data_IF_043640253490
#
_entry.id   IF_043640253490
#
_cell.length_a   1.000
_cell.length_b   1.000
_cell.length_c   1.000
_cell.angle_alpha   90.00
_cell.angle_beta   90.00
_cell.angle_gamma   90.00
#
_symmetry.space_group_name_H-M   'P 1'
#
loop_
_entity.id
_entity.type
_entity.pdbx_description
1 polymer ?
#
# COMPACT_ATOMS: atom_id res chain seq x y z
N UNK A 1 -20.79 14.59 23.58
CA UNK A 1 -21.12 13.93 22.08
C UNK A 1 -21.37 14.99 21.12
N UNK A 2 -20.66 15.66 20.41
CA UNK A 2 -21.03 15.80 19.47
C UNK A 2 -20.63 14.97 18.53
N UNK A 3 -21.89 14.66 17.25
CA UNK A 3 -21.79 14.30 16.19
C UNK A 3 -21.11 15.10 15.01
N UNK A 4 -19.78 14.96 15.01
CA UNK A 4 -18.83 16.18 13.83
C UNK A 4 -19.34 14.97 12.85
N UNK A 5 -20.44 15.25 12.09
CA UNK A 5 -20.89 14.79 10.67
C UNK A 5 -19.65 15.05 9.96
N UNK A 6 -19.18 14.50 9.72
CA UNK A 6 -17.94 14.94 8.41
C UNK A 6 -18.67 15.19 7.00
N UNK A 7 -18.80 16.26 6.84
CA UNK A 7 -19.52 16.42 5.20
C UNK A 7 -18.76 15.95 4.08
N UNK A 8 -18.50 15.09 4.16
CA UNK A 8 -17.52 14.59 2.61
C UNK A 8 -17.65 15.04 1.55
N UNK A 9 -17.67 16.43 1.32
CA UNK A 9 -17.92 16.99 0.20
C UNK A 9 -16.71 16.78 -0.42
N UNK A 10 -17.32 16.15 -1.71
CA UNK A 10 -16.25 16.70 -2.94
C UNK A 10 -14.88 16.08 -3.32
N UNK A 11 -13.85 15.60 -2.62
CA UNK A 11 -12.87 15.19 -2.90
C UNK A 11 -12.64 13.96 -3.61
N UNK A 12 -11.75 13.46 -4.28
CA UNK A 12 -11.71 12.02 -4.88
C UNK A 12 -11.68 10.73 -3.89
N UNK A 13 -10.57 11.01 -3.10
CA UNK A 13 -10.37 10.25 -1.69
C UNK A 13 -11.39 10.15 -0.46
N UNK A 14 -11.97 11.00 -0.32
CA UNK A 14 -13.21 11.00 0.64
C UNK A 14 -13.94 9.46 -0.04
N UNK A 15 -14.54 10.36 -1.39
CA UNK A 15 -15.31 9.25 -1.78
C UNK A 15 -14.88 7.83 -2.20
N UNK A 16 -13.34 7.82 -2.28
CA UNK A 16 -12.93 6.46 -2.37
C UNK A 16 -13.12 5.75 -0.64
N UNK A 17 -12.69 6.54 -0.28
CA UNK A 17 -12.61 5.85 2.06
C UNK A 17 -13.75 5.66 1.84
N UNK A 18 -14.86 6.11 1.29
CA UNK A 18 -16.56 6.40 1.94
C UNK A 18 -16.77 4.96 1.30
N UNK A 19 -16.40 4.20 0.47
CA UNK A 19 -16.70 3.54 -0.40
C UNK A 19 -16.08 2.13 0.22
N UNK A 20 -15.34 1.90 1.14
CA UNK A 20 -14.42 0.95 1.61
C UNK A 20 -15.09 0.21 2.94
N UNK A 21 -15.09 -0.99 2.91
CA UNK A 21 -15.40 -1.48 4.18
C UNK A 21 -14.30 -1.24 5.25
N UNK A 22 -15.09 -1.34 6.70
CA UNK A 22 -13.81 -1.56 7.71
C UNK A 22 -12.79 -2.61 7.89
N UNK A 23 -12.20 -2.59 8.26
CA UNK A 23 -10.90 -4.15 7.47
C UNK A 23 -10.16 -4.21 6.50
N UNK A 24 -10.60 -3.53 5.42
CA UNK A 24 -9.79 -3.47 4.20
C UNK A 24 -8.99 -3.27 4.80
N UNK A 25 -8.13 -3.61 2.89
CA UNK A 25 -7.03 -2.71 2.62
C UNK A 25 -6.89 -1.85 1.94
N UNK A 26 -6.33 -0.65 2.14
CA UNK A 26 -6.23 0.28 1.37
C UNK A 26 -4.48 0.23 1.09
N UNK A 27 -4.36 0.32 -0.58
CA UNK A 27 -3.58 0.30 -1.00
C UNK A 27 -2.82 1.90 -0.87
N UNK A 28 -1.56 2.46 -0.17
CA UNK A 28 -0.76 3.17 -0.08
C UNK A 28 -0.74 3.94 -1.18
N UNK A 29 0.30 2.88 -2.32
CA UNK A 29 0.60 3.66 -3.52
C UNK A 29 -0.61 4.67 -4.11
N UNK A 30 -1.66 4.11 -4.12
CA UNK A 30 -3.21 4.76 -4.56
C UNK A 30 -3.42 6.05 -4.27
N UNK A 31 -3.58 5.77 -2.71
CA UNK A 31 -3.78 7.12 -1.61
C UNK A 31 -2.38 8.14 -2.28
N UNK A 32 -1.12 8.00 -2.38
CA UNK A 32 -0.37 8.71 -2.70
C UNK A 32 -0.72 9.68 -3.60
N UNK A 33 -1.04 8.98 -4.89
CA UNK A 33 -1.23 9.66 -6.26
C UNK A 33 -2.57 10.76 -5.95
N UNK A 34 -3.55 10.57 -4.89
CA UNK A 34 -4.27 11.51 -4.39
C UNK A 34 -3.89 12.66 -3.60
N UNK A 35 -3.10 11.85 -2.93
CA UNK A 35 -2.51 12.95 -2.01
C UNK A 35 -1.31 14.04 -1.99
N UNK A 36 -0.85 14.08 -3.24
CA UNK A 36 0.85 14.31 -3.78
C UNK A 36 0.36 15.51 -3.67
N UNK A 37 -1.17 16.25 -4.24
CA UNK A 37 -0.92 17.86 -4.29
C UNK A 37 -1.61 18.47 -3.29
N UNK A 38 -2.61 17.60 -2.44
CA UNK A 38 -2.68 18.44 -1.17
C UNK A 38 -2.11 19.07 -0.42
N UNK A 39 -2.58 19.73 0.75
CA UNK A 39 -1.94 20.44 1.86
C UNK A 39 -2.16 19.11 2.93
N UNK A 40 -0.95 19.67 3.87
CA UNK A 40 -0.85 18.43 4.79
C UNK A 40 -1.86 18.69 5.94
N UNK A 41 -2.30 19.76 6.16
CA UNK A 41 -3.83 19.37 6.52
C UNK A 41 -5.13 18.74 6.31
N UNK A 42 -4.97 18.47 4.81
CA UNK A 42 -5.56 17.58 4.02
C UNK A 42 -5.19 15.84 4.21
N UNK A 43 -3.94 15.95 3.88
CA UNK A 43 -3.25 14.70 4.34
C UNK A 43 -3.33 14.17 6.21
N UNK A 44 -3.34 14.94 7.02
CA UNK A 44 -3.50 14.37 8.01
C UNK A 44 -5.45 13.89 8.65
N UNK A 45 -6.35 14.79 8.12
CA UNK A 45 -7.18 14.08 7.80
C UNK A 45 -7.27 13.36 7.25
N UNK A 46 -6.98 12.90 6.04
CA UNK A 46 -7.03 11.80 5.43
C UNK A 46 -7.03 10.20 6.40
N UNK A 47 -5.33 10.43 6.50
CA UNK A 47 -4.99 9.26 7.93
C UNK A 47 -5.83 9.25 9.03
N UNK A 48 -6.22 9.86 9.25
CA UNK A 48 -7.96 10.20 10.42
C UNK A 48 -8.84 9.07 9.75
N UNK A 49 -9.13 9.94 8.93
CA UNK A 49 -10.28 8.90 8.56
C UNK A 49 -9.96 7.72 8.06
N UNK A 50 -9.37 7.34 7.81
CA UNK A 50 -8.12 5.89 7.38
C UNK A 50 -8.48 5.36 8.57
N UNK A 51 -7.70 5.98 10.23
CA UNK A 51 -7.65 5.20 11.49
C UNK A 51 -9.14 5.04 11.58
N UNK A 52 -10.19 5.94 11.81
CA UNK A 52 -11.84 6.10 12.10
C UNK A 52 -12.24 5.10 11.65
N UNK A 53 -11.96 4.67 10.20
CA UNK A 53 -12.82 3.68 9.34
C UNK A 53 -12.15 2.31 9.79
N UNK A 54 -11.05 2.25 10.49
CA UNK A 54 -10.44 0.91 10.63
C UNK A 54 -9.76 0.03 9.26
N UNK A 55 -9.43 1.41 8.06
CA UNK A 55 -8.61 0.59 7.50
C UNK A 55 -7.30 0.07 7.64
N UNK A 56 -7.22 -0.98 7.08
CA UNK A 56 -5.44 -1.23 6.59
C UNK A 56 -4.33 -0.63 5.74
N UNK A 57 -3.36 0.15 5.68
CA UNK A 57 -2.79 0.75 5.00
C UNK A 57 -1.71 -0.68 4.41
N UNK A 58 -2.10 -0.78 3.06
CA UNK A 58 -0.92 -1.66 2.17
C UNK A 58 0.38 -1.09 1.41
N UNK A 59 1.58 -1.10 2.35
CA UNK A 59 2.57 -0.97 1.61
C UNK A 59 2.94 -0.92 0.37
N UNK A 60 2.66 -2.77 0.23
CA UNK A 60 3.52 -3.76 -0.76
C UNK A 60 3.83 -2.90 -1.88
N UNK A 61 3.00 -2.11 -2.66
CA UNK A 61 3.10 -1.38 -3.77
C UNK A 61 3.99 -0.03 -4.28
N UNK A 62 4.52 0.37 -2.36
CA UNK A 62 5.44 1.45 -2.71
C UNK A 62 6.74 0.71 -3.04
N UNK A 63 7.66 1.73 -3.38
CA UNK A 63 8.84 1.08 -3.66
C UNK A 63 9.61 0.29 -3.05
N UNK A 64 10.28 -0.72 -2.54
CA UNK A 64 11.13 -1.44 -1.89
C UNK A 64 12.41 -1.27 -2.13
N UNK A 65 12.88 -0.83 -0.83
CA UNK A 65 14.94 -0.89 -0.94
C UNK A 65 15.25 0.26 -2.74
N UNK A 66 14.80 1.33 -2.81
CA UNK A 66 15.12 2.29 -3.29
C UNK A 66 15.26 3.21 -2.63
N UNK A 67 16.77 3.40 -2.20
CA UNK A 67 16.81 4.37 -1.01
C UNK A 67 17.83 6.20 -1.82
N UNK A 68 17.05 6.56 -1.62
CA UNK A 68 16.59 8.38 -2.51
C UNK A 68 17.64 9.48 -0.88
N UNK A 69 18.18 10.15 -1.39
CA UNK A 69 18.67 11.29 -0.53
C UNK A 69 19.39 11.25 0.23
N UNK A 70 19.40 12.18 1.03
CA UNK A 70 21.17 11.72 2.22
C UNK A 70 20.97 11.06 3.39
N UNK A 71 20.01 10.43 3.40
CA UNK A 71 19.72 9.13 4.50
C UNK A 71 20.34 8.08 3.63
N UNK A 72 20.63 7.71 2.20
CA UNK A 72 20.18 6.56 1.53
C UNK A 72 21.73 5.24 2.11
N UNK A 73 22.81 6.02 2.33
CA UNK A 73 23.87 5.44 2.68
C UNK A 73 23.53 4.59 3.93
N UNK A 74 22.75 5.78 4.83
CA UNK A 74 22.47 4.69 6.17
C UNK A 74 21.09 3.43 5.75
N UNK A 75 20.89 3.88 5.45
CA UNK A 75 18.77 3.08 5.11
C UNK A 75 19.45 1.97 4.43
N UNK A 76 20.88 1.81 3.77
CA UNK A 76 21.22 0.82 2.91
C UNK A 76 21.88 -0.23 4.15
N UNK A 77 22.55 0.62 4.80
CA UNK A 77 23.22 -0.14 6.10
C UNK A 77 22.25 -0.72 7.16
N UNK A 78 21.32 -0.03 7.37
CA UNK A 78 20.43 -0.81 8.41
C UNK A 78 19.40 -1.87 7.70
N UNK A 79 19.16 -1.61 6.28
CA UNK A 79 18.50 -3.13 5.56
C UNK A 79 19.35 -4.00 6.00
N UNK A 80 20.87 -4.14 5.61
CA UNK A 80 21.58 -4.91 5.43
C UNK A 80 21.94 -5.66 6.61
N UNK A 81 21.65 -4.60 8.02
CA UNK A 81 22.20 -5.07 9.13
C UNK A 81 20.70 -6.24 9.63
N UNK A 82 19.82 -5.45 9.59
CA UNK A 82 18.63 -6.40 9.39
C UNK A 82 18.25 -7.59 8.56
N UNK A 83 19.31 -7.76 7.41
CA UNK A 83 19.34 -8.79 6.69
C UNK A 83 20.09 -10.07 7.21
N UNK A 84 21.14 -9.25 7.78
CA UNK A 84 22.07 -10.43 8.59
C UNK A 84 22.06 -10.61 10.14
N UNK A 85 20.59 -10.86 10.59
CA UNK A 85 20.42 -11.11 11.84
C UNK A 85 20.46 -10.26 13.20
N UNK A 86 21.03 -8.67 12.34
CA UNK A 86 20.70 -7.41 13.57
C UNK A 86 21.79 -7.73 14.13
N UNK A 87 23.02 -7.83 14.13
CA UNK A 87 24.51 -7.40 14.47
C UNK A 87 24.66 -6.10 15.47
N UNK A 88 24.05 -5.93 16.45
CA UNK A 88 24.21 -4.54 17.18
C UNK A 88 25.61 -4.34 17.31
N UNK A 89 26.53 -5.36 17.45
CA UNK A 89 28.08 -5.20 17.79
C UNK A 89 28.58 -4.19 16.43
N UNK A 90 28.42 -4.65 15.50
CA UNK A 90 28.58 -3.58 14.07
C UNK A 90 28.44 -2.63 13.96
N UNK A 91 27.03 -2.09 15.11
CA UNK A 91 27.52 -0.36 15.14
C UNK A 91 28.34 0.57 16.09
N UNK A 92 28.50 1.80 15.85
CA UNK A 92 28.73 2.56 16.68
C UNK A 92 28.87 2.41 18.22
N UNK A 93 29.78 2.56 18.92
CA UNK A 93 29.05 2.35 20.55
C UNK A 93 28.12 3.41 20.78
N UNK A 94 28.44 4.85 20.23
CA UNK A 94 27.44 5.76 20.66
C UNK A 94 26.17 5.95 19.48
N UNK A 95 25.93 4.91 18.76
CA UNK A 95 24.49 5.37 18.03
C UNK A 95 23.69 4.79 18.72
N UNK A 96 22.34 5.76 18.63
CA UNK A 96 21.12 5.79 19.37
C UNK A 96 20.61 4.51 19.15
N UNK A 97 20.62 3.48 17.97
CA UNK A 97 19.74 2.43 17.80
C UNK A 97 20.70 1.13 18.57
N UNK A 98 21.40 1.31 18.92
CA UNK A 98 22.51 0.29 20.07
C UNK A 98 21.87 0.92 21.32
N UNK A 99 22.26 1.80 21.36
CA UNK A 99 21.77 2.63 23.38
C UNK A 99 20.63 1.79 23.82
N UNK A 100 19.74 2.37 22.53
CA UNK A 100 18.14 2.10 22.70
C UNK A 100 18.03 0.77 23.27
N UNK A 101 18.80 -0.42 22.02
CA UNK A 101 18.28 -1.60 21.99
C UNK A 101 19.03 -2.34 23.32
N UNK A 102 20.39 -1.72 23.87
CA UNK A 102 20.93 -2.19 25.27
C UNK A 102 19.13 -2.06 25.90
N UNK A 103 19.25 -0.68 26.64
CA UNK A 103 18.35 -0.33 27.67
C UNK A 103 16.90 -1.03 27.12
N UNK A 104 16.57 -1.46 26.21
CA UNK A 104 15.31 -2.45 26.24
C UNK A 104 15.53 -3.65 26.78
N UNK A 105 16.86 -4.15 26.46
CA UNK A 105 17.58 -5.88 27.19
C UNK A 105 17.35 -5.83 28.89
N UNK A 106 17.43 -4.66 29.20
CA UNK A 106 17.39 -4.37 30.76
C UNK A 106 16.09 -4.22 31.15
N UNK A 107 14.87 -4.14 30.62
CA UNK A 107 13.44 -4.13 31.09
C UNK A 107 13.46 -5.26 31.23
N UNK A 108 12.47 -5.53 32.23
CA UNK A 108 11.41 -6.52 32.94
C UNK A 108 10.25 -6.68 32.09
N UNK A 109 10.43 -7.85 31.29
CA UNK A 109 9.23 -8.09 30.51
C UNK A 109 8.68 -8.93 30.83
N UNK A 110 8.56 -9.18 31.82
CA UNK A 110 7.42 -10.11 32.82
C UNK A 110 6.25 -10.14 33.04
N UNK A 111 5.61 -10.21 32.62
CA UNK A 111 3.63 -10.31 33.10
C UNK A 111 2.86 -10.50 32.49
N UNK A 112 1.49 -11.17 32.39
CA UNK A 112 0.22 -11.03 31.82
C UNK A 112 0.14 -9.79 31.26
N UNK A 113 0.29 -9.83 29.81
CA UNK A 113 -0.16 -8.78 29.21
C UNK A 113 -1.71 -8.27 29.66
N UNK A 114 -2.60 -9.75 29.26
CA UNK A 114 -4.22 -9.61 29.17
C UNK A 114 -4.58 -8.50 30.79
N UNK A 115 -3.57 -9.75 31.57
CA UNK A 115 -4.49 -9.06 33.28
C UNK A 115 -3.86 -7.68 32.89
N UNK A 116 -2.53 -7.19 33.00
CA UNK A 116 -2.36 -5.52 32.62
C UNK A 116 -3.46 -4.60 31.56
N UNK A 117 -3.42 -5.21 30.90
CA UNK A 117 -4.31 -4.56 30.13
C UNK A 117 -6.19 -4.09 30.82
N UNK A 118 -6.45 -5.17 31.05
CA UNK A 118 -8.23 -5.23 31.88
C UNK A 118 -7.22 -4.26 32.81
N UNK A 119 -6.51 -4.27 33.68
CA UNK A 119 -6.31 -3.14 34.49
C UNK A 119 -6.14 -1.64 33.84
N UNK A 120 -4.85 -1.56 33.05
CA UNK A 120 -5.05 -0.45 32.11
C UNK A 120 -6.37 0.43 32.01
N UNK A 121 -7.55 -0.80 31.43
CA UNK A 121 -9.20 -0.35 30.81
C UNK A 121 -9.29 0.51 32.09
N UNK A 122 -9.12 -0.44 33.71
CA UNK A 122 -10.19 0.24 34.20
C UNK A 122 -8.84 1.87 34.91
N UNK A 123 -8.35 2.11 34.65
CA UNK A 123 -7.29 3.28 34.62
C UNK A 123 -6.13 3.75 35.88
N UNK A 124 -5.66 2.18 35.51
CA UNK A 124 -4.56 1.64 36.25
C UNK A 124 -3.20 2.51 35.99
N UNK A 125 -2.56 3.58 36.07
CA UNK A 125 -1.16 4.01 35.30
C UNK A 125 -0.23 3.46 35.71
N UNK A 126 -0.03 2.49 36.65
CA UNK A 126 1.29 1.51 36.98
C UNK A 126 0.57 0.43 35.45
N UNK A 127 -0.33 -0.15 35.46
CA UNK A 127 -0.16 -1.21 34.82
C UNK A 127 -0.27 -0.71 33.21
N UNK A 128 -0.88 0.62 32.77
CA UNK A 128 -0.50 1.13 31.51
C UNK A 128 1.22 1.30 31.33
N UNK A 129 1.78 2.03 32.53
CA UNK A 129 3.22 2.05 32.18
C UNK A 129 3.64 0.25 31.69
N UNK A 130 3.44 0.11 33.05
CA UNK A 130 4.06 -1.71 32.53
C UNK A 130 3.82 -2.18 31.20
N UNK A 131 2.64 -2.37 30.97
CA UNK A 131 1.91 -2.79 29.71
C UNK A 131 2.71 -2.11 28.58
N UNK A 132 2.78 -0.62 27.94
CA UNK A 132 3.97 -0.23 27.41
C UNK A 132 5.25 -1.02 27.35
N UNK A 133 5.79 -0.84 28.60
CA UNK A 133 7.36 -1.37 28.17
C UNK A 133 7.30 -2.69 27.62
N UNK A 134 6.63 -3.51 28.93
CA UNK A 134 6.54 -5.31 27.75
C UNK A 134 5.92 -5.19 26.55
N UNK A 135 5.90 -3.96 25.76
CA UNK A 135 5.27 -4.09 24.68
C UNK A 135 6.50 -3.65 24.04
N UNK A 136 6.98 -3.27 23.55
CA UNK A 136 8.40 -2.36 23.35
C UNK A 136 9.32 -3.44 22.40
N UNK A 137 9.31 -4.39 22.53
CA UNK A 137 10.16 -5.60 22.23
C UNK A 137 9.44 -5.89 20.96
N UNK A 138 8.52 -5.98 20.95
CA UNK A 138 7.52 -6.33 19.69
C UNK A 138 7.61 -5.04 18.90
N UNK A 139 7.51 -3.89 19.20
CA UNK A 139 7.77 -2.87 18.67
C UNK A 139 9.02 -2.94 17.29
N UNK A 140 10.07 -3.47 17.95
CA UNK A 140 11.35 -3.67 17.38
C UNK A 140 11.44 -5.08 16.46
N UNK A 141 10.60 -6.03 16.32
CA UNK A 141 10.30 -7.00 16.12
C UNK A 141 9.65 -6.38 14.71
N UNK A 142 8.23 -5.98 14.57
CA UNK A 142 7.63 -5.59 13.96
C UNK A 142 8.41 -4.49 13.01
N UNK A 143 9.24 -3.32 13.74
CA UNK A 143 9.50 -2.22 13.10
C UNK A 143 10.64 -3.05 11.85
N UNK A 144 11.59 -4.11 12.07
CA UNK A 144 12.24 -4.89 11.12
C UNK A 144 11.47 -5.39 9.77
N UNK A 145 10.36 -5.58 10.21
CA UNK A 145 9.63 -6.19 8.97
C UNK A 145 8.98 -5.45 7.74
N UNK A 146 9.47 -3.99 7.93
CA UNK A 146 9.11 -2.90 7.36
C UNK A 146 10.48 -1.96 6.91
N UNK A 147 11.92 -2.35 7.63
CA UNK A 147 13.36 -2.00 6.57
C UNK A 147 13.40 -2.08 5.26
N UNK A 148 13.31 -0.71 4.55
CA UNK A 148 13.84 -0.85 3.09
C UNK A 148 12.81 -0.27 2.53
N UNK A 149 11.69 0.08 3.27
CA UNK A 149 10.86 1.39 2.37
C UNK A 149 10.72 2.89 2.49
N UNK A 150 12.01 3.49 3.06
CA UNK A 150 12.83 4.84 3.44
C UNK A 150 12.60 5.48 4.54
N UNK A 151 12.17 4.87 5.41
CA UNK A 151 12.24 5.33 6.67
C UNK A 151 13.23 4.55 7.48
N UNK A 152 14.00 5.05 8.47
CA UNK A 152 15.37 4.79 9.09
C UNK A 152 14.75 3.74 10.07
N UNK A 153 15.15 2.64 10.89
CA UNK A 153 14.87 1.62 11.87
C UNK A 153 14.31 2.72 12.83
N UNK A 154 15.22 3.20 13.33
CA UNK A 154 14.88 4.10 14.66
C UNK A 154 13.61 4.95 14.43
N UNK A 155 13.62 5.44 13.68
CA UNK A 155 12.10 6.43 13.10
C UNK A 155 11.05 5.34 13.61
N UNK A 156 11.03 4.11 12.72
CA UNK A 156 9.93 3.55 12.84
C UNK A 156 9.66 2.76 13.66
N UNK A 157 10.44 2.69 14.76
CA UNK A 157 10.57 2.28 16.49
C UNK A 157 9.86 3.25 16.81
N UNK A 158 10.02 4.99 16.58
CA UNK A 158 9.33 5.63 17.39
C UNK A 158 7.88 5.55 17.12
N UNK A 159 7.87 5.52 16.00
CA UNK A 159 6.46 5.78 15.15
C UNK A 159 5.39 4.41 15.61
N UNK A 160 6.18 3.16 15.35
CA UNK A 160 5.78 2.14 16.51
C UNK A 160 5.36 2.14 17.82
N UNK A 161 6.16 2.94 18.38
CA UNK A 161 6.10 3.01 19.79
C UNK A 161 4.98 4.18 20.43
N UNK A 162 4.55 5.33 19.64
CA UNK A 162 3.23 6.19 19.64
C UNK A 162 2.13 5.04 19.18
N UNK A 163 2.31 4.28 18.05
CA UNK A 163 0.93 3.02 18.21
C UNK A 163 0.87 2.37 19.10
N UNK A 164 1.90 1.70 20.05
CA UNK A 164 1.54 1.38 20.95
C UNK A 164 1.25 1.50 22.16
N UNK A 165 1.17 3.15 22.33
CA UNK A 165 0.97 3.96 23.56
C UNK A 165 -0.67 4.37 23.19
N UNK A 166 -0.81 4.48 21.86
CA UNK A 166 -2.10 4.64 21.48
C UNK A 166 -3.29 3.59 22.05
N UNK A 167 -2.40 2.31 21.41
CA UNK A 167 -3.24 0.70 21.56
C UNK A 167 -3.29 0.50 23.56
N UNK A 168 -2.45 1.02 24.25
CA UNK A 168 -2.55 1.04 25.69
C UNK A 168 -3.39 1.89 25.47
N UNK A 169 -4.03 3.34 25.61
CA UNK A 169 -4.35 4.24 25.99
C UNK A 169 -5.87 3.86 25.55
N UNK A 170 -6.19 3.49 24.48
CA UNK A 170 -7.67 3.25 23.76
C UNK A 170 -7.82 1.79 23.89
N UNK A 171 -7.08 0.90 24.35
CA UNK A 171 -7.83 -0.71 24.91
C UNK A 171 -9.08 -0.36 25.56
N UNK A 172 -10.06 -0.87 25.46
CA UNK A 172 -11.30 -0.93 26.24
C UNK A 172 -11.59 -2.76 26.64
N UNK A 173 -11.69 -3.70 25.51
CA UNK A 173 -12.21 -4.83 25.39
C UNK A 173 -11.29 -5.84 24.09
N UNK A 174 -11.27 -6.90 24.45
CA UNK A 174 -11.09 -7.99 23.61
C UNK A 174 -9.30 -8.69 23.33
N UNK A 175 -8.90 -8.99 22.62
CA UNK A 175 -7.26 -9.40 22.27
C UNK A 175 -6.20 -8.12 22.54
N UNK A 176 -5.56 -8.09 23.41
CA UNK A 176 -5.28 -6.98 23.34
C UNK A 176 -3.62 -7.06 22.62
N UNK A 177 -3.31 -8.35 22.38
CA UNK A 177 -2.26 -8.34 21.34
C UNK A 177 -2.57 -7.61 20.28
N UNK A 178 -3.83 -8.48 19.14
CA UNK A 178 -4.10 -8.04 18.27
C UNK A 178 -4.09 -6.03 17.86
N UNK A 179 -4.86 -6.14 18.74
CA UNK A 179 -5.19 -4.51 18.69
C UNK A 179 -3.46 -4.19 19.05
N UNK A 180 -2.77 -4.43 20.04
CA UNK A 180 -1.25 -3.82 19.80
C UNK A 180 -0.62 -3.27 18.39
N UNK A 181 -0.69 -4.83 18.05
CA UNK A 181 0.02 -5.07 16.62
C UNK A 181 -0.30 -4.59 15.56
N UNK A 182 -1.86 -4.42 15.54
CA UNK A 182 -2.51 -3.61 14.40
C UNK A 182 -2.05 -1.70 15.16
N UNK A 183 -1.72 -1.50 15.72
CA UNK A 183 -1.90 -0.17 16.31
C UNK A 183 -0.06 0.10 15.92
N UNK A 184 0.93 -0.74 16.12
CA UNK A 184 1.88 -0.41 16.16
C UNK A 184 2.14 -0.49 13.91
N UNK A 185 1.31 -1.68 13.57
CA UNK A 185 1.94 -1.86 12.04
C UNK A 185 1.32 -0.22 11.25
N UNK A 186 -0.14 0.19 11.75
CA UNK A 186 -0.48 1.22 11.27
C UNK A 186 0.32 2.16 11.37
N UNK A 187 0.49 2.84 12.78
CA UNK A 187 1.53 3.79 12.74
C UNK A 187 2.67 3.83 11.90
N UNK A 188 3.55 2.77 11.93
CA UNK A 188 4.95 2.41 10.56
C UNK A 188 4.67 2.54 9.62
N UNK A 189 3.17 1.82 9.30
CA UNK A 189 2.37 2.08 7.70
C UNK A 189 2.26 3.71 7.30
N UNK A 190 1.93 4.63 8.15
CA UNK A 190 1.26 5.48 7.98
C UNK A 190 2.72 6.31 7.80
N UNK A 191 3.92 6.35 8.70
CA UNK A 191 5.52 6.91 8.66
C UNK A 191 5.79 6.54 7.08
N UNK A 192 5.86 5.63 7.04
CA UNK A 192 6.73 5.25 5.43
C UNK A 192 5.60 5.88 4.07
N UNK A 193 4.43 5.71 4.59
CA UNK A 193 3.56 6.37 3.38
C UNK A 193 3.65 8.12 3.10
N UNK A 194 3.83 8.85 4.89
CA UNK A 194 3.93 10.04 4.47
C UNK A 194 5.61 10.45 3.88
N UNK A 195 6.63 9.36 4.30
CA UNK A 195 7.96 9.14 4.08
C UNK A 195 8.11 8.99 2.49
N UNK A 196 7.08 8.57 1.78
CA UNK A 196 7.16 8.10 0.41
C UNK A 196 6.67 9.15 0.15
N UNK A 197 5.91 10.12 -0.19
CA UNK A 197 4.72 11.18 -0.24
C UNK A 197 5.79 12.67 -0.23
N UNK A 198 6.60 12.70 0.66
CA UNK A 198 7.70 13.55 0.87
C UNK A 198 8.81 13.20 -0.41
N UNK A 199 9.16 11.90 -0.72
CA UNK A 199 9.80 11.70 -1.55
C UNK A 199 9.44 12.00 -2.79
N UNK A 200 8.31 12.13 -3.69
CA UNK A 200 7.56 12.20 -4.36
C UNK A 200 7.28 11.09 -5.40
N UNK A 201 7.18 9.94 -4.23
CA UNK A 201 6.38 9.10 -5.23
C UNK A 201 5.21 8.74 -5.75
N UNK A 202 4.48 9.13 -5.42
CA UNK A 202 3.00 9.84 -5.67
C UNK A 202 2.95 10.03 -7.29
N UNK A 203 4.00 11.23 -7.30
CA UNK A 203 4.23 11.59 -8.80
C UNK A 203 4.62 10.62 -9.80
N UNK A 204 5.90 9.73 -9.20
CA UNK A 204 6.38 9.08 -10.27
C UNK A 204 5.26 7.85 -10.28
N UNK A 205 4.87 7.61 -9.61
CA UNK A 205 3.81 6.33 -9.84
C UNK A 205 2.70 6.51 -10.79
N UNK A 206 2.18 8.27 -10.61
CA UNK A 206 1.29 8.30 -11.96
C UNK A 206 2.42 8.53 -13.34
N UNK A 207 3.21 9.13 -13.42
CA UNK A 207 3.92 9.05 -14.60
C UNK A 207 3.84 7.59 -14.67
N UNK A 208 4.30 6.58 -13.70
CA UNK A 208 4.52 5.38 -14.51
C UNK A 208 3.58 4.72 -14.93
N UNK A 209 2.16 4.95 -14.00
CA UNK A 209 0.86 4.77 -14.76
C UNK A 209 0.91 5.09 -16.44
N UNK A 210 1.25 6.53 -16.67
CA UNK A 210 0.37 6.91 -17.75
C UNK A 210 1.54 6.49 -19.03
N UNK A 211 2.87 6.01 -18.39
CA UNK A 211 3.79 5.34 -19.32
C UNK A 211 3.47 4.37 -19.49
N UNK A 212 2.81 3.46 -18.49
CA UNK A 212 2.49 1.99 -19.05
C UNK A 212 1.33 1.92 -19.63
N UNK A 213 0.81 3.04 -20.01
CA UNK A 213 -1.24 3.24 -20.43
C UNK A 213 -0.60 3.30 -22.06
N UNK A 214 0.51 4.29 -22.06
CA UNK A 214 1.23 4.50 -23.59
C UNK A 214 1.58 3.31 -24.18
N UNK A 215 2.46 2.79 -23.73
CA UNK A 215 3.40 1.56 -24.36
C UNK A 215 2.40 0.74 -24.47
N UNK A 216 1.22 0.27 -23.25
CA UNK A 216 0.62 -0.77 -23.64
C UNK A 216 -0.44 -0.73 -25.11
N UNK A 217 -0.74 0.61 -25.10
CA UNK A 217 -1.53 0.93 -26.37
C UNK A 217 -0.89 0.86 -27.68
N UNK A 218 0.48 1.28 -27.39
CA UNK A 218 1.25 1.23 -28.70
C UNK A 218 1.41 -0.13 -28.95
N UNK A 219 2.12 -0.71 -28.39
CA UNK A 219 2.57 -2.24 -28.58
C UNK A 219 1.38 -3.07 -28.95
N UNK A 220 -0.10 -2.67 -28.36
CA UNK A 220 -1.23 -3.04 -28.51
C UNK A 220 -1.72 -2.98 -30.42
N UNK A 221 -1.36 -1.65 -30.64
CA UNK A 221 -1.33 -1.17 -32.54
C UNK A 221 -0.54 -2.01 -32.93
N UNK A 222 0.62 -1.82 -32.60
CA UNK A 222 1.75 -2.82 -33.19
C UNK A 222 1.75 -4.24 -33.52
N UNK A 223 1.15 -5.07 -32.72
CA UNK A 223 1.55 -6.31 -32.70
C UNK A 223 0.17 -6.85 -32.84
N UNK A 224 -0.87 -6.34 -32.80
CA UNK A 224 -2.60 -6.46 -33.41
C UNK A 224 -3.01 -7.31 -32.16
N UNK A 225 -2.07 -7.60 -31.58
CA UNK A 225 -2.52 -8.71 -29.95
C UNK A 225 -2.39 -7.67 -28.60
N UNK A 226 -2.54 -8.29 -27.26
CA UNK A 226 -2.16 -7.98 -26.08
C UNK A 226 -0.84 -8.25 -25.79
N UNK A 227 -0.07 -6.74 -25.73
CA UNK A 227 1.58 -7.45 -25.53
C UNK A 227 1.72 -8.25 -23.91
N UNK A 228 2.83 -8.78 -24.10
CA UNK A 228 3.17 -9.26 -22.35
C UNK A 228 3.31 -8.26 -21.32
N UNK A 229 3.48 -9.06 -20.51
CA UNK A 229 4.28 -8.08 -19.11
C UNK A 229 5.55 -8.12 -19.32
N UNK A 230 6.23 -9.25 -19.98
CA UNK A 230 7.54 -8.88 -20.50
C UNK A 230 7.89 -7.92 -21.91
N UNK A 231 7.26 -7.60 -22.42
CA UNK A 231 7.22 -7.10 -23.75
C UNK A 231 7.33 -5.48 -23.37
N UNK A 232 5.87 -5.25 -22.35
CA UNK A 232 6.16 -4.09 -21.84
C UNK A 232 7.17 -3.84 -20.82
N UNK A 233 7.75 -4.25 -20.10
CA UNK A 233 8.89 -4.44 -19.08
C UNK A 233 9.98 -3.98 -19.94
N UNK A 234 10.49 -4.57 -20.85
CA UNK A 234 11.13 -4.48 -21.94
C UNK A 234 11.41 -3.09 -22.38
N UNK A 235 10.11 -3.03 -23.14
CA UNK A 235 10.12 -1.34 -23.86
C UNK A 235 9.71 -0.36 -22.48
N UNK A 236 9.71 -0.40 -21.34
CA UNK A 236 9.77 0.45 -20.24
C UNK A 236 10.97 1.05 -19.76
N UNK A 237 12.01 -0.28 -20.21
CA UNK A 237 13.60 -0.66 -19.76
C UNK A 237 13.04 -0.86 -17.95
N UNK A 238 12.28 -1.27 -17.89
CA UNK A 238 11.96 -1.41 -16.22
C UNK A 238 12.02 -3.24 -16.13
N UNK A 239 12.28 -3.66 -14.37
CA UNK A 239 11.97 -5.24 -14.19
C UNK A 239 10.52 -5.65 -14.55
N UNK A 240 10.57 -6.97 -14.89
CA UNK A 240 8.77 -7.49 -14.89
C UNK A 240 8.60 -7.72 -14.19
N UNK A 241 9.12 -7.28 -12.71
CA UNK A 241 8.34 -7.85 -11.66
C UNK A 241 7.88 -6.17 -11.13
N UNK A 242 8.30 -5.00 -11.52
CA UNK A 242 7.87 -3.78 -11.28
C UNK A 242 6.84 -3.83 -12.47
N UNK A 243 6.89 -3.95 -13.34
CA UNK A 243 5.63 -3.99 -14.43
C UNK A 243 4.88 -4.37 -13.74
N UNK A 244 4.62 -5.59 -13.23
CA UNK A 244 3.53 -6.46 -12.47
C UNK A 244 2.94 -5.40 -11.69
N UNK A 245 4.06 -4.39 -10.62
CA UNK A 245 3.24 -3.69 -9.61
C UNK A 245 3.02 -2.68 -10.39
N UNK A 246 3.47 -2.32 -11.42
CA UNK A 246 2.42 -0.83 -12.13
C UNK A 246 1.21 -1.46 -12.71
N UNK A 247 1.53 -2.60 -13.20
CA UNK A 247 -0.43 -2.93 -13.94
C UNK A 247 -1.38 -3.48 -12.93
N UNK A 248 -1.14 -3.89 -11.60
CA UNK A 248 -1.39 -4.07 -10.25
C UNK A 248 -2.35 -2.67 -10.07
N UNK A 249 -1.43 -1.64 -9.52
CA UNK A 249 -1.53 -0.63 -8.98
C UNK A 249 -2.58 0.38 -10.16
N UNK A 250 -2.53 -0.05 -11.77
CA UNK A 250 -3.48 0.43 -12.64
C UNK A 250 -4.83 -0.16 -12.64
N UNK A 251 -5.01 -1.28 -12.01
CA UNK A 251 -6.07 -2.07 -12.18
C UNK A 251 -7.00 -1.58 -10.71
N UNK A 252 -6.12 -1.87 -9.66
CA UNK A 252 -6.53 -0.72 -8.60
C UNK A 252 -7.17 0.73 -8.76
N UNK A 253 -6.46 1.47 -9.52
CA UNK A 253 -6.66 2.73 -9.91
C UNK A 253 -8.26 3.03 -10.63
N UNK A 254 -8.46 1.71 -11.86
CA UNK A 254 -9.77 1.46 -12.31
C UNK A 254 -10.84 1.17 -11.39
N UNK A 255 -10.46 0.35 -10.66
CA UNK A 255 -11.36 0.14 -9.51
C UNK A 255 -11.41 1.36 -8.58
N UNK A 256 -11.05 2.04 -8.42
CA UNK A 256 -11.21 3.88 -7.58
C UNK A 256 -11.85 4.62 -8.55
N UNK A 257 -11.80 4.64 -9.70
CA UNK A 257 -12.17 4.85 -10.81
C UNK A 257 -14.03 4.88 -11.15
N UNK A 258 -14.13 3.62 -10.71
CA UNK A 258 -15.35 3.10 -10.78
C UNK A 258 -16.30 3.22 -9.59
N UNK A 259 -15.78 3.28 -8.58
CA UNK A 259 -16.18 3.57 -7.00
C UNK A 259 -16.52 5.11 -6.51
N UNK A 260 -15.31 5.72 -7.37
CA UNK A 260 -15.85 7.59 -7.08
C UNK A 260 -16.40 8.29 -9.02
N UNK A 261 -16.26 7.69 -9.33
CA UNK A 261 -17.29 8.22 -10.51
C UNK A 261 -18.59 8.58 -10.05
N UNK A 262 -18.44 10.16 -10.28
CA UNK A 262 -19.89 10.58 -10.08
C UNK A 262 -21.09 10.24 -11.48
N UNK A 263 -21.90 9.72 -11.12
CA UNK A 263 -23.15 9.62 -12.33
C UNK A 263 -22.91 10.78 -13.22
N UNK A 264 -22.61 11.16 -14.35
CA UNK A 264 -22.12 11.82 -15.42
C UNK A 264 -23.50 12.41 -15.92
N UNK A 265 -23.86 13.66 -15.56
CA UNK A 265 -24.48 14.25 -17.05
C UNK A 265 -24.41 13.81 -18.59
N UNK A 266 -25.64 13.41 -18.80
CA UNK A 266 -25.27 12.22 -20.02
C UNK A 266 -25.11 13.46 -21.01
N UNK A 267 -23.89 13.51 -21.29
CA UNK A 267 -23.32 14.02 -22.58
C UNK A 267 -23.27 13.04 -23.64
N UNK A 268 -24.29 12.61 -24.75
CA UNK A 268 -24.15 11.56 -25.40
C UNK A 268 -23.05 11.66 -26.82
N UNK A 269 -22.15 12.65 -26.98
CA UNK A 269 -21.20 12.63 -27.43
C UNK A 269 -20.02 12.20 -27.10
N UNK A 270 -19.59 12.36 -25.88
CA UNK A 270 -18.27 12.14 -24.99
C UNK A 270 -18.61 10.16 -24.41
N UNK A 271 -20.01 9.93 -24.31
CA UNK A 271 -20.13 8.59 -24.11
C UNK A 271 -20.08 7.41 -24.80
N UNK A 272 -20.10 8.00 -26.38
CA UNK A 272 -19.73 6.84 -27.12
C UNK A 272 -18.27 6.64 -27.36
N UNK A 273 -17.69 7.32 -26.98
CA UNK A 273 -15.71 7.17 -27.35
C UNK A 273 -15.17 6.25 -26.32
N UNK A 274 -16.08 6.70 -24.36
CA UNK A 274 -15.65 6.11 -23.59
C UNK A 274 -16.41 4.70 -22.93
N UNK A 275 -17.09 4.47 -23.84
CA UNK A 275 -18.40 3.32 -23.81
C UNK A 275 -17.71 2.20 -25.00
N UNK A 276 -17.27 2.68 -26.00
CA UNK A 276 -16.65 2.10 -26.83
C UNK A 276 -15.22 1.07 -26.40
N UNK A 277 -14.81 1.87 -25.69
CA UNK A 277 -13.33 1.92 -25.04
C UNK A 277 -13.80 0.78 -24.15
N UNK A 278 -14.54 0.73 -23.22
CA UNK A 278 -14.82 0.25 -22.20
C UNK A 278 -15.46 -0.93 -22.54
N UNK A 279 -16.62 -1.02 -23.42
CA UNK A 279 -17.09 -2.37 -24.18
C UNK A 279 -15.76 -3.20 -25.19
N UNK A 280 -14.99 -2.55 -25.35
CA UNK A 280 -14.13 -2.93 -26.12
C UNK A 280 -12.93 -3.67 -25.51
N UNK A 281 -12.77 -3.54 -24.51
CA UNK A 281 -11.76 -3.83 -23.18
C UNK A 281 -12.22 -5.03 -22.32
N UNK A 282 -13.70 -5.32 -21.99
CA UNK A 282 -14.73 -5.73 -21.04
C UNK A 282 -15.08 -7.22 -22.55
N UNK A 283 -15.29 -6.87 -23.26
CA UNK A 283 -15.27 -7.98 -25.03
C UNK A 283 -13.87 -8.66 -24.87
N UNK A 284 -13.06 -8.03 -24.51
CA UNK A 284 -11.63 -8.55 -24.93
C UNK A 284 -11.52 -9.36 -23.54
N UNK A 285 -11.37 -8.91 -22.60
CA UNK A 285 -11.09 -9.89 -21.01
C UNK A 285 -12.09 -11.06 -21.61
N UNK A 286 -13.43 -10.71 -21.95
CA UNK A 286 -14.07 -12.24 -21.45
C UNK A 286 -13.67 -13.37 -23.16
N UNK A 287 -13.38 -12.42 -23.99
CA UNK A 287 -12.58 -13.61 -24.77
C UNK A 287 -11.57 -14.33 -25.03
N UNK A 288 -10.53 -13.69 -23.71
CA UNK A 288 -9.36 -14.46 -22.68
C UNK A 288 -9.60 -15.12 -22.12
N UNK A 289 -11.01 -15.36 -21.15
CA UNK A 289 -11.46 -15.78 -20.17
C UNK A 289 -12.61 -17.09 -21.01
N UNK A 290 -12.70 -16.53 -22.36
CA UNK A 290 -13.97 -18.20 -22.65
C UNK A 290 -12.74 -18.81 -23.13
N UNK A 291 -12.10 -18.46 -24.02
CA UNK A 291 -10.79 -18.64 -24.21
C UNK A 291 -10.14 -20.23 -23.73
N UNK A 292 -9.58 -19.65 -22.51
CA UNK A 292 -9.29 -20.24 -21.75
C UNK A 292 -9.47 -21.68 -21.34
N UNK A 293 -11.20 -21.37 -20.97
CA UNK A 293 -12.05 -22.15 -20.71
C UNK A 293 -12.30 -23.71 -21.35
N UNK A 294 -11.65 -23.41 -23.27
CA UNK A 294 -12.10 -24.65 -23.54
C UNK A 294 -10.99 -25.26 -23.82
N UNK A 295 -11.00 -26.35 -24.82
CA UNK A 295 -9.95 -27.08 -24.60
C UNK A 295 -8.59 -26.74 -25.85
N UNK A 296 -7.39 -26.77 -25.85
CA UNK A 296 -6.43 -26.04 -26.53
C UNK A 296 -6.47 -25.86 -28.10
N UNK A 297 -6.92 -27.15 -28.36
CA UNK A 297 -7.05 -27.43 -29.67
C UNK A 297 -8.46 -26.60 -30.44
N UNK A 298 -9.39 -26.58 -29.64
CA UNK A 298 -10.52 -25.46 -30.18
C UNK A 298 -10.25 -24.32 -29.97
N UNK A 299 -10.02 -23.84 -28.80
CA UNK A 299 -9.06 -22.00 -28.66
C UNK A 299 -8.38 -22.09 -29.74
N UNK A 300 -7.33 -22.75 -30.02
CA UNK A 300 -6.37 -22.71 -31.37
C UNK A 300 -7.29 -22.29 -32.83
N UNK A 301 -8.04 -23.23 -32.89
CA UNK A 301 -9.09 -23.18 -34.08
C UNK A 301 -10.21 -22.13 -34.10
N UNK A 302 -10.27 -21.84 -32.77
CA UNK A 302 -11.10 -20.22 -32.87
C UNK A 302 -10.67 -18.89 -33.03
N UNK A 303 -9.27 -18.91 -32.67
CA UNK A 303 -7.66 -18.16 -32.61
C UNK A 303 -7.48 -18.00 -34.09
N UNK A 304 -7.72 -19.03 -34.50
CA UNK A 304 -7.06 -18.86 -36.33
C UNK A 304 -8.19 -18.62 -36.91
N UNK A 305 -9.28 -19.04 -36.80
CA UNK A 305 -10.47 -18.46 -37.56
C UNK A 305 -10.83 -17.50 -37.53
N UNK A 306 -10.77 -16.23 -36.34
CA UNK A 306 -11.29 -14.95 -35.62
C UNK A 306 -10.22 -14.21 -35.99
N UNK A 307 -8.91 -14.42 -36.03
CA UNK A 307 -7.48 -13.67 -36.19
C UNK A 307 -7.41 -13.10 -34.68
N UNK A 308 -7.94 -13.76 -33.71
CA UNK A 308 -7.64 -13.36 -32.89
C UNK A 308 -6.26 -12.86 -32.24
N UNK A 309 -5.00 -13.62 -32.55
CA UNK A 309 -4.05 -13.36 -32.36
C UNK A 309 -2.80 -12.62 -33.78
N UNK A 310 -4.07 -11.51 -34.12
CA UNK A 310 -3.51 -10.44 -34.82
C UNK A 310 -3.05 -10.89 -35.99
N UNK A 311 -3.51 -12.04 -36.87
CA UNK A 311 -3.18 -12.96 -38.28
C UNK A 311 -4.51 -12.37 -39.20
N UNK A 312 -4.15 -12.46 -40.16
CA UNK A 312 -6.18 -12.79 -41.02
C UNK A 312 -6.55 -13.73 -40.63
N UNK A 313 -7.68 -13.57 -40.34
CA UNK A 313 -8.80 -14.97 -40.30
C UNK A 313 -8.40 -15.90 -41.35
N UNK A 314 -8.57 -17.26 -41.06
CA UNK A 314 -8.19 -17.95 -42.05
C UNK A 314 -10.03 -18.25 -42.52
N UNK A 315 -9.98 -18.35 -44.08
CA UNK A 315 -11.36 -18.60 -44.36
C UNK A 315 -11.52 -20.53 -44.46
N UNK A 316 -12.84 -20.41 -44.50
CA UNK A 316 -13.25 -21.84 -43.93
C UNK A 316 -12.99 -22.90 -45.33
#
# INVERSE_FOLDING_TARGET
MRDMEFDFGDSPWQRWLSSMQPGEKLNAAQLLTFLEEETEETVEDAFAAIEEKGLLLDISALPCRQYVGQAALRLRQEDQMVRSGMDIGSLSPNDPLRLYLQELESLDTRGDQEDLARKAAQGDAFARERLTNLGLPRVVELAREYVGYGVLLMDLIQEGSLGLWQAVQGYREGCFAAQRDWAIRESMARAITIQARNNGVGQKMRQALEDYRAVDQRLLAELGRNPTLEEIALEMHISPEEAATVRRNLEDARLVQQATAEPEPENPEEENQAVEDTAYFQMRQRIGELLSVLEEADARLLTARFGLDGKPPLSP
#
